data_IF_656316928324
#
_entry.id   IF_656316928324
#
_cell.length_a   1.000
_cell.length_b   1.000
_cell.length_c   1.000
_cell.angle_alpha   90.00
_cell.angle_beta   90.00
_cell.angle_gamma   90.00
#
_symmetry.space_group_name_H-M   'P 1'
#
loop_
_entity.id
_entity.type
_entity.pdbx_description
1 polymer ?
#
# COMPACT_ATOMS: atom_id res chain seq x y z
N UNK A 1 15.41 1.69 -6.56
CA UNK A 1 15.65 1.39 -5.42
C UNK A 1 16.90 1.79 -4.83
N UNK A 2 17.09 2.53 -3.46
CA UNK A 2 18.17 3.34 -3.20
C UNK A 2 19.17 1.99 -2.09
N UNK A 3 20.53 1.37 -2.28
CA UNK A 3 21.04 0.92 -2.14
C UNK A 3 21.84 1.40 -0.59
N UNK A 4 21.50 0.58 0.73
CA UNK A 4 21.96 1.04 1.68
C UNK A 4 23.80 -0.17 2.43
N UNK A 5 24.50 0.69 3.09
CA UNK A 5 25.55 0.07 3.37
C UNK A 5 25.18 -1.35 4.71
N UNK A 6 25.93 -2.18 4.23
CA UNK A 6 25.87 -2.80 5.30
C UNK A 6 25.15 -2.40 7.00
N UNK A 7 24.25 -3.11 7.89
CA UNK A 7 23.78 -2.27 9.08
C UNK A 7 23.12 -1.00 9.02
N UNK A 8 23.02 -0.64 7.79
CA UNK A 8 22.46 1.09 7.39
C UNK A 8 20.65 1.14 7.74
N UNK A 9 20.17 1.38 8.46
CA UNK A 9 18.50 1.43 8.55
C UNK A 9 18.02 2.68 7.37
N UNK A 10 17.11 2.30 6.46
CA UNK A 10 16.36 3.20 6.09
C UNK A 10 15.72 4.52 6.16
N UNK A 11 16.43 5.70 5.99
CA UNK A 11 15.50 6.71 6.52
C UNK A 11 15.27 7.82 5.32
N UNK A 12 14.19 7.68 4.73
CA UNK A 12 13.59 9.02 3.40
C UNK A 12 13.64 10.38 3.94
N UNK A 13 14.01 10.79 5.40
CA UNK A 13 14.46 11.93 5.53
C UNK A 13 15.55 12.68 5.77
N UNK A 14 16.86 11.10 5.35
CA UNK A 14 17.81 11.43 5.48
C UNK A 14 18.81 11.12 4.27
N UNK A 15 17.63 11.32 3.26
CA UNK A 15 17.94 11.12 1.83
C UNK A 15 17.42 11.68 1.08
N UNK A 16 17.96 12.50 0.00
CA UNK A 16 17.61 13.98 -0.63
C UNK A 16 16.41 13.24 -1.61
N UNK A 17 15.41 13.69 -2.02
CA UNK A 17 14.26 13.50 -3.04
C UNK A 17 14.13 12.62 -3.84
N UNK A 18 15.08 12.64 -4.83
CA UNK A 18 15.48 12.60 -6.00
C UNK A 18 15.92 10.72 -5.96
N UNK A 19 16.80 10.37 -4.58
CA UNK A 19 17.25 8.77 -4.20
C UNK A 19 16.40 8.52 -3.02
N UNK A 20 14.78 9.19 -3.04
CA UNK A 20 13.97 8.23 -2.34
C UNK A 20 13.08 7.21 -3.14
N UNK A 21 13.07 6.42 -2.38
CA UNK A 21 12.15 4.63 -3.21
C UNK A 21 10.79 5.30 -3.53
N UNK A 22 10.30 4.92 -4.69
CA UNK A 22 8.81 4.85 -4.90
C UNK A 22 8.54 3.53 -4.63
N UNK A 23 7.00 3.65 -4.43
CA UNK A 23 6.19 2.33 -3.46
C UNK A 23 5.64 2.13 -4.62
N UNK A 24 5.75 0.84 -5.23
CA UNK A 24 4.61 0.25 -6.00
C UNK A 24 4.16 -0.98 -5.69
N UNK A 25 2.81 -0.59 -5.78
CA UNK A 25 2.16 -2.09 -5.88
C UNK A 25 0.60 -2.74 -6.66
N UNK A 26 0.40 -4.13 -7.42
CA UNK A 26 -0.72 -3.98 -8.06
C UNK A 26 -1.01 -5.01 -7.45
N UNK A 27 -2.85 -4.81 -7.52
CA UNK A 27 -3.59 -5.62 -6.95
C UNK A 27 -4.65 -5.58 -7.78
N UNK A 28 -6.02 -6.86 -7.87
CA UNK A 28 -7.13 -6.99 -8.28
C UNK A 28 -8.00 -7.73 -7.28
N UNK A 29 -9.43 -7.77 -7.78
CA UNK A 29 -10.57 -7.70 -6.77
C UNK A 29 -11.84 -8.09 -7.61
N UNK A 30 -12.64 -8.71 -6.90
CA UNK A 30 -12.49 -9.68 -5.70
C UNK A 30 -11.34 -10.93 -6.65
N UNK A 31 -10.87 -11.84 -5.52
CA UNK A 31 -10.23 -13.10 -5.75
C UNK A 31 -10.64 -14.21 -6.96
N UNK A 32 -11.90 -14.55 -6.33
CA UNK A 32 -12.58 -15.74 -6.99
C UNK A 32 -13.20 -15.06 -8.62
N UNK A 33 -13.85 -13.95 -8.62
CA UNK A 33 -14.06 -13.24 -10.15
C UNK A 33 -13.62 -11.53 -10.24
N UNK A 34 -12.49 -11.93 -10.81
CA UNK A 34 -11.50 -10.57 -10.87
C UNK A 34 -12.95 -9.75 -11.31
N UNK A 35 -13.00 -8.47 -11.13
CA UNK A 35 -13.39 -7.21 -11.82
C UNK A 35 -13.26 -5.85 -11.99
N UNK A 36 -11.35 -5.45 -11.36
CA UNK A 36 -11.25 -4.51 -11.37
C UNK A 36 -9.74 -5.08 -11.32
N UNK A 37 -8.16 -4.52 -11.98
CA UNK A 37 -7.13 -4.61 -11.66
C UNK A 37 -6.87 -3.14 -11.23
N UNK A 38 -5.40 -3.11 -10.64
CA UNK A 38 -5.04 -1.67 -10.61
C UNK A 38 -3.50 -1.98 -10.46
N UNK A 39 -3.15 -1.11 -10.80
CA UNK A 39 -1.48 -1.15 -10.64
C UNK A 39 -0.98 0.77 -10.84
N UNK A 40 -0.44 1.13 -9.69
CA UNK A 40 -0.13 2.09 -9.21
C UNK A 40 1.44 2.68 -8.40
N UNK A 41 1.56 3.73 -8.35
CA UNK A 41 3.02 3.93 -8.08
C UNK A 41 2.67 5.35 -6.57
N UNK A 42 3.49 5.07 -5.89
CA UNK A 42 3.76 6.89 -5.45
C UNK A 42 5.39 6.62 -5.30
N UNK A 43 5.43 8.16 -6.24
CA UNK A 43 6.83 8.79 -6.25
C UNK A 43 7.23 8.74 -4.87
N UNK A 44 8.55 8.73 -4.89
CA UNK A 44 9.61 9.17 -3.80
C UNK A 44 8.99 8.42 -1.99
N UNK A 45 7.84 7.63 -2.58
CA UNK A 45 7.35 7.04 -1.30
C UNK A 45 6.11 7.59 -0.66
N UNK A 46 5.48 8.86 -1.70
CA UNK A 46 4.50 9.61 -1.25
C UNK A 46 4.69 10.29 -0.13
N UNK A 47 3.91 11.01 0.57
CA UNK A 47 3.90 12.11 1.26
C UNK A 47 2.74 11.75 2.58
N UNK A 48 2.41 10.56 2.54
CA UNK A 48 1.06 10.84 2.99
C UNK A 48 0.88 9.15 3.64
N UNK A 49 -0.28 7.99 3.27
CA UNK A 49 -0.73 6.98 3.80
C UNK A 49 0.20 6.12 2.91
N UNK A 50 0.73 4.80 3.68
CA UNK A 50 1.52 3.73 2.76
C UNK A 50 0.36 2.70 1.51
N UNK A 51 1.25 2.77 0.41
CA UNK A 51 0.40 2.47 -0.46
C UNK A 51 -0.19 1.18 -0.50
N UNK A 52 -0.41 0.84 0.33
CA UNK A 52 -1.19 -0.16 0.31
C UNK A 52 -2.42 -0.07 1.24
N UNK A 53 -1.95 1.00 1.93
CA UNK A 53 -3.89 1.71 2.54
C UNK A 53 -4.45 2.51 1.56
N UNK A 54 -3.78 3.32 0.45
CA UNK A 54 -4.33 3.76 -0.73
C UNK A 54 -5.04 2.44 -1.77
N UNK A 55 -4.73 1.62 -2.20
CA UNK A 55 -4.57 0.87 -2.49
C UNK A 55 -6.30 -0.07 -2.00
N UNK A 56 -6.00 0.06 -0.90
CA UNK A 56 -7.07 -0.72 -0.18
C UNK A 56 -8.36 -0.05 -0.43
N UNK A 57 -8.02 1.33 -0.05
CA UNK A 57 -8.82 2.58 -0.42
C UNK A 57 -9.84 2.72 -1.61
N UNK A 58 -9.21 2.75 -2.78
CA UNK A 58 -9.44 2.52 -4.08
C UNK A 58 -10.32 1.00 -4.49
N UNK A 59 -10.04 -0.08 -4.07
CA UNK A 59 -10.66 -1.39 -4.42
C UNK A 59 -11.92 -0.98 -3.17
N UNK A 60 -11.88 -1.12 -2.00
CA UNK A 60 -13.31 -0.86 -1.42
C UNK A 60 -14.29 -0.07 -1.79
N UNK A 61 -14.12 1.34 -2.38
CA UNK A 61 -14.46 2.38 -3.60
C UNK A 61 -15.30 1.91 -4.52
N UNK A 62 -14.49 0.60 -5.28
CA UNK A 62 -15.09 0.57 -6.01
C UNK A 62 -15.57 -0.82 -5.79
N UNK A 63 -15.69 -1.37 -5.08
CA UNK A 63 -16.49 -2.88 -4.74
C UNK A 63 -17.07 -2.65 -4.03
N UNK A 64 -17.37 -1.66 -2.87
CA UNK A 64 -18.81 -1.20 -2.04
C UNK A 64 -20.01 -0.35 -2.49
N UNK A 65 -18.99 0.78 -3.46
CA UNK A 65 -20.12 1.49 -3.94
C UNK A 65 -20.56 2.82 -2.59
N UNK A 66 -20.52 4.07 -2.62
CA UNK A 66 -20.82 4.97 -2.15
C UNK A 66 -19.75 5.65 -0.72
N UNK A 67 -19.83 6.67 -0.53
CA UNK A 67 -19.47 7.92 0.47
C UNK A 67 -19.33 7.64 1.83
N UNK A 68 -20.03 6.18 2.00
CA UNK A 68 -20.79 5.82 3.65
C UNK A 68 -19.89 5.23 4.17
N UNK A 69 -18.58 4.52 3.25
CA UNK A 69 -18.13 3.30 3.69
C UNK A 69 -17.21 4.14 5.19
N UNK A 70 -17.05 3.60 6.12
CA UNK A 70 -16.71 3.67 7.51
C UNK A 70 -15.49 2.86 7.98
N UNK A 71 -14.67 3.23 6.29
CA UNK A 71 -13.40 2.59 6.60
C UNK A 71 -12.58 2.66 8.20
N UNK A 72 -12.49 1.01 8.68
CA UNK A 72 -11.94 0.93 9.78
C UNK A 72 -10.14 1.81 9.89
N UNK A 73 -10.54 3.09 10.95
CA UNK A 73 -9.14 3.50 10.84
C UNK A 73 -7.56 2.78 10.98
N UNK A 74 -7.80 1.44 11.66
CA UNK A 74 -6.61 0.73 11.82
C UNK A 74 -6.70 -0.41 10.12
N UNK A 75 -5.35 -0.75 9.68
CA UNK A 75 -4.92 -1.90 9.17
C UNK A 75 -5.62 -2.97 9.49
N UNK A 76 -6.14 -3.85 8.82
CA UNK A 76 -6.75 -4.79 9.44
C UNK A 76 -5.54 -6.15 9.80
N UNK A 77 -5.88 -6.24 11.34
CA UNK A 77 -4.61 -7.08 11.81
C UNK A 77 -4.48 -7.86 11.21
N UNK A 78 -3.19 -8.85 10.64
CA UNK A 78 -2.41 -9.73 10.03
C UNK A 78 -3.38 -10.96 10.84
N UNK A 79 -4.42 -11.41 10.61
CA UNK A 79 -4.84 -12.56 11.04
C UNK A 79 -4.21 -13.98 10.53
N UNK A 80 -2.63 -13.98 11.49
CA UNK A 80 -2.05 -15.19 11.27
C UNK A 80 -2.79 -16.36 11.88
N UNK A 81 -3.75 -16.86 11.03
CA UNK A 81 -4.57 -18.33 11.45
C UNK A 81 -3.21 -19.35 11.34
N UNK A 82 -2.51 -19.62 12.67
CA UNK A 82 -2.49 -20.40 13.15
C UNK A 82 -3.21 -21.27 12.78
N UNK A 83 -3.01 -22.43 11.62
CA UNK A 83 -3.81 -23.86 12.07
C UNK A 83 -2.57 -24.57 12.12
N UNK A 84 -2.31 -25.55 13.12
CA UNK A 84 -1.69 -26.29 13.36
C UNK A 84 -0.18 -26.92 13.30
#
# INVERSE_FOLDING_TARGET
MFGLKANETYNAHRISERLRDHKLMTAFAPYNNPQVAVAMILENGGAGPAVGTIMRQILDHIMLGDNNTTLPSENPAVTAGEDQ
#
